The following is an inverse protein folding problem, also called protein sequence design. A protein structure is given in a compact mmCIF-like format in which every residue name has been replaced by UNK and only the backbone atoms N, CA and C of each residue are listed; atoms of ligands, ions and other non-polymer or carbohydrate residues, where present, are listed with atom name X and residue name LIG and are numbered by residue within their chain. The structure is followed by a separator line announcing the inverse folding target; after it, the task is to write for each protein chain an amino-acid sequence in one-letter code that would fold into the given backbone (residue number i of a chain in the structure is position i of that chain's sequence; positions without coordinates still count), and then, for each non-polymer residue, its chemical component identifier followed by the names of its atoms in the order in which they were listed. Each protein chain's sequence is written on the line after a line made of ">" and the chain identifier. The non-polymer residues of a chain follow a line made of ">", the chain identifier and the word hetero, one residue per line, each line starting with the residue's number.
data_IF_117444317908
#
_entry.id   IF_117444317908
#
_cell.length_a   1.000
_cell.length_b   1.000
_cell.length_c   1.000
_cell.angle_alpha   90.00
_cell.angle_beta   90.00
_cell.angle_gamma   90.00
#
_symmetry.space_group_name_H-M   'P 1'
#
loop_
_entity.id
_entity.type
_entity.pdbx_description
1 polymer ?
#
# COMPACT_ATOMS: atom_id res chain seq x y z
N UNK A 1 -4.56 18.20 -29.01
CA UNK A 1 -5.03 16.95 -29.20
C UNK A 1 -5.63 15.81 -28.43
N UNK A 2 -6.97 15.84 -28.26
CA UNK A 2 -7.62 14.34 -27.39
C UNK A 2 -7.45 13.39 -27.83
N UNK A 3 -6.86 12.38 -27.11
CA UNK A 3 -6.92 11.20 -27.12
C UNK A 3 -8.21 10.39 -26.95
N UNK A 4 -9.15 9.79 -27.93
CA UNK A 4 -10.35 8.92 -26.96
C UNK A 4 -10.08 7.67 -26.42
N UNK A 5 -10.33 7.56 -25.05
CA UNK A 5 -10.07 6.67 -24.61
C UNK A 5 -11.30 5.63 -24.48
N UNK A 6 -11.31 4.42 -24.67
CA UNK A 6 -12.85 3.31 -24.48
C UNK A 6 -12.32 2.31 -23.35
N UNK A 7 -13.25 2.29 -22.45
CA UNK A 7 -12.49 1.03 -21.44
C UNK A 7 -14.33 0.06 -21.66
N UNK A 8 -13.95 -0.91 -22.10
CA UNK A 8 -14.30 -1.94 -21.91
C UNK A 8 -14.22 -3.19 -20.86
N UNK A 9 -15.41 -3.56 -20.07
CA UNK A 9 -14.96 -4.01 -18.59
C UNK A 9 -15.84 -5.29 -19.04
N UNK A 10 -15.03 -6.80 -19.26
CA UNK A 10 -15.57 -7.97 -19.00
C UNK A 10 -15.17 -8.41 -17.86
N UNK A 11 -15.83 -9.29 -17.06
CA UNK A 11 -16.36 -10.26 -15.99
C UNK A 11 -14.73 -10.29 -15.50
N UNK A 12 -13.71 -10.54 -15.79
CA UNK A 12 -12.41 -10.73 -15.46
C UNK A 12 -11.01 -9.58 -16.04
N UNK A 13 -11.35 -9.07 -16.90
CA UNK A 13 -10.39 -8.20 -17.54
C UNK A 13 -10.97 -6.50 -18.06
N UNK A 14 -10.01 -6.09 -18.25
CA UNK A 14 -10.22 -4.55 -18.09
C UNK A 14 -9.57 -4.49 -19.42
N UNK A 15 -9.95 -3.72 -20.82
CA UNK A 15 -9.70 -3.67 -21.75
C UNK A 15 -9.48 -1.76 -22.03
N UNK A 16 -8.32 -1.23 -22.10
CA UNK A 16 -8.29 0.23 -22.77
C UNK A 16 -7.67 0.20 -24.04
N UNK A 17 -8.78 0.61 -25.32
CA UNK A 17 -7.97 1.25 -26.13
C UNK A 17 -8.15 2.95 -26.11
N UNK A 18 -6.89 2.83 -26.80
CA UNK A 18 -6.26 4.44 -26.92
C UNK A 18 -5.96 4.37 -28.88
N UNK A 19 -6.92 5.80 -29.16
CA UNK A 19 -7.12 6.14 -29.84
C UNK A 19 -5.79 7.18 -30.09
N UNK A 20 -4.83 6.27 -31.32
CA UNK A 20 -3.98 7.49 -31.59
C UNK A 20 -3.59 8.90 -32.45
N UNK A 21 -3.79 9.88 -32.87
CA UNK A 21 -3.99 10.71 -34.17
C UNK A 21 -2.66 11.31 -34.22
N UNK A 22 -2.33 11.14 -35.73
CA UNK A 22 -1.49 11.82 -35.95
C UNK A 22 -0.90 13.38 -36.09
N UNK A 23 0.06 14.02 -36.73
CA UNK A 23 -0.25 15.38 -36.90
C UNK A 23 -0.89 16.55 -36.86
N UNK A 24 -1.68 15.20 -38.49
CA UNK A 24 -2.93 16.38 -39.37
C UNK A 24 -4.21 15.76 -38.65
N UNK A 25 -4.58 15.20 -37.21
CA UNK A 25 -5.46 15.10 -36.53
C UNK A 25 -6.29 13.92 -36.91
N UNK A 26 -5.68 13.00 -37.78
CA UNK A 26 -6.48 11.57 -38.33
C UNK A 26 -5.61 10.47 -37.15
N UNK A 27 -6.55 9.31 -37.24
CA UNK A 27 -6.86 8.23 -36.76
C UNK A 27 -5.71 7.17 -37.47
N UNK A 28 -4.10 6.88 -36.44
CA UNK A 28 -3.71 5.90 -37.48
C UNK A 28 -3.56 4.56 -36.58
N UNK A 29 -3.59 4.45 -35.31
CA UNK A 29 -3.22 3.52 -34.27
C UNK A 29 -4.64 3.31 -33.47
N UNK A 30 -4.57 1.97 -33.12
CA UNK A 30 -5.85 1.70 -32.31
C UNK A 30 -4.64 1.00 -31.29
N UNK A 31 -4.21 1.55 -30.25
CA UNK A 31 -3.86 0.48 -29.12
C UNK A 31 -4.49 -0.22 -28.03
N UNK A 32 -4.53 -1.08 -28.09
CA UNK A 32 -5.47 -2.19 -27.76
C UNK A 32 -4.77 -2.46 -26.08
N UNK A 33 -5.16 -2.33 -24.84
CA UNK A 33 -4.26 -2.66 -23.67
C UNK A 33 -5.10 -4.08 -22.60
N UNK A 34 -5.02 -4.88 -22.72
CA UNK A 34 -5.81 -5.94 -21.85
C UNK A 34 -5.08 -6.19 -20.61
N UNK A 35 -5.90 -6.08 -19.43
CA UNK A 35 -4.81 -6.23 -18.24
C UNK A 35 -5.98 -7.25 -17.89
N UNK A 36 -5.66 -8.68 -17.22
CA UNK A 36 -6.68 -9.87 -16.76
C UNK A 36 -6.32 -9.42 -15.07
N UNK A 37 -7.59 -9.02 -14.68
CA UNK A 37 -7.86 -8.62 -13.14
C UNK A 37 -8.40 -9.98 -12.51
N UNK A 38 -7.72 -10.67 -12.72
CA UNK A 38 -8.80 -12.39 -12.16
C UNK A 38 -7.78 -12.45 -10.63
N UNK A 39 -6.25 -12.25 -10.48
CA UNK A 39 -6.05 -12.30 -9.07
C UNK A 39 -6.11 -10.73 -8.67
N UNK A 40 -6.60 -10.09 -8.96
CA UNK A 40 -6.78 -8.78 -7.88
C UNK A 40 -8.14 -8.94 -7.48
N UNK A 41 -9.00 -9.69 -8.42
CA UNK A 41 -10.77 -9.90 -8.47
C UNK A 41 -10.70 -10.95 -6.88
N UNK A 42 -9.83 -11.80 -7.13
CA UNK A 42 -9.58 -13.38 -6.08
C UNK A 42 -9.23 -12.58 -4.87
N UNK A 43 -7.81 -11.71 -4.91
CA UNK A 43 -7.56 -11.19 -3.82
C UNK A 43 -8.21 -10.60 -3.36
N UNK A 44 -9.14 -9.33 -3.76
CA UNK A 44 -10.84 -8.66 -2.79
C UNK A 44 -11.57 -9.11 -2.51
N UNK A 45 -11.77 -10.72 -3.12
CA UNK A 45 -12.95 -11.53 -2.42
C UNK A 45 -12.20 -12.18 -0.99
N UNK A 46 -10.87 -12.36 -0.89
CA UNK A 46 -10.42 -12.99 0.30
C UNK A 46 -10.64 -11.70 0.83
N UNK A 47 -9.94 -10.55 1.07
CA UNK A 47 -9.83 -9.50 1.80
C UNK A 47 -11.46 -9.14 2.10
N UNK A 48 -12.70 -9.38 1.17
CA UNK A 48 -14.29 -9.05 1.63
C UNK A 48 -14.39 -10.05 2.66
N UNK A 49 -14.06 -11.47 2.53
CA UNK A 49 -14.70 -12.54 3.32
C UNK A 49 -14.03 -12.14 4.48
N UNK A 50 -12.34 -11.81 5.12
CA UNK A 50 -11.66 -11.67 6.03
C UNK A 50 -12.68 -10.38 6.90
N UNK A 51 -13.23 -9.45 6.11
CA UNK A 51 -13.62 -8.11 6.49
C UNK A 51 -14.98 -8.45 7.36
N UNK A 52 -15.79 -9.56 6.40
CA UNK A 52 -16.83 -9.86 6.75
C UNK A 52 -17.13 -10.69 8.21
N UNK A 53 -15.84 -11.61 8.20
CA UNK A 53 -15.34 -12.21 9.69
C UNK A 53 -15.48 -11.37 10.88
N UNK A 54 -14.97 -10.47 10.81
CA UNK A 54 -13.68 -8.80 11.39
C UNK A 54 -15.56 -8.02 11.33
N UNK A 55 -16.65 -7.97 10.49
CA UNK A 55 -17.87 -6.68 10.89
C UNK A 55 -18.47 -7.38 11.78
N UNK A 56 -18.90 -8.36 12.22
CA UNK A 56 -19.55 -9.01 13.37
C UNK A 56 -18.98 -8.38 14.97
N UNK A 57 -17.45 -7.62 14.61
CA UNK A 57 -17.10 -7.08 15.97
C UNK A 57 -16.62 -5.71 15.68
N UNK A 58 -16.99 -4.76 15.04
CA UNK A 58 -16.75 -3.80 14.96
C UNK A 58 -17.53 -3.11 13.50
N UNK A 59 -18.53 -1.77 13.59
CA UNK A 59 -18.94 -1.11 12.34
C UNK A 59 -18.58 -0.10 11.95
N UNK A 60 -16.54 0.02 12.32
CA UNK A 60 -15.70 1.48 12.25
C UNK A 60 -14.48 1.22 11.40
N UNK A 61 -14.63 0.10 10.39
CA UNK A 61 -13.33 -0.16 10.03
C UNK A 61 -13.91 0.46 7.80
N UNK A 62 -14.88 0.75 7.40
CA UNK A 62 -14.99 0.59 6.15
C UNK A 62 -14.88 2.50 5.98
N UNK A 63 -13.89 2.95 6.28
CA UNK A 63 -13.91 4.64 6.80
C UNK A 63 -12.75 5.24 6.06
N UNK A 64 -11.76 4.99 5.96
CA UNK A 64 -10.66 5.82 5.40
C UNK A 64 -9.64 5.18 4.43
N UNK A 65 -10.30 5.43 3.28
CA UNK A 65 -9.52 5.86 1.81
C UNK A 65 -8.52 7.10 2.57
N UNK A 66 -7.14 6.88 3.16
CA UNK A 66 -5.83 8.35 3.49
C UNK A 66 -6.21 9.44 2.47
N UNK A 67 -6.84 10.56 3.32
CA UNK A 67 -7.20 11.55 2.90
C UNK A 67 -5.68 12.44 2.27
N UNK A 68 -4.53 11.90 3.43
CA UNK A 68 -3.53 12.44 3.43
C UNK A 68 -2.40 11.63 3.22
N UNK A 69 -1.44 12.29 3.30
CA UNK A 69 -0.18 11.36 3.75
C UNK A 69 -0.04 10.97 4.75
N UNK A 70 -0.34 11.79 5.86
CA UNK A 70 0.01 11.92 7.04
C UNK A 70 -0.83 10.41 7.46
N UNK A 71 -2.42 10.70 6.94
CA UNK A 71 -3.35 9.50 7.42
C UNK A 71 -2.81 8.10 6.58
N UNK A 72 -1.96 8.25 5.66
CA UNK A 72 -1.08 7.28 5.23
C UNK A 72 -0.78 6.50 6.08
N UNK A 73 0.77 7.80 6.56
CA UNK A 73 1.31 7.48 7.29
C UNK A 73 1.16 6.54 8.59
N UNK A 74 0.04 6.98 8.95
CA UNK A 74 -0.71 6.88 10.22
C UNK A 74 -1.14 4.98 10.41
N UNK A 75 -1.91 5.09 9.29
CA UNK A 75 -2.24 3.74 8.54
C UNK A 75 -0.97 2.76 8.90
N UNK A 76 0.11 3.12 7.83
CA UNK A 76 0.72 1.86 7.78
C UNK A 76 1.77 1.67 8.94
N UNK A 77 1.77 2.77 10.16
CA UNK A 77 2.10 2.22 11.56
C UNK A 77 1.14 1.22 12.14
N UNK A 78 0.21 1.82 12.14
CA UNK A 78 -0.64 0.72 12.64
C UNK A 78 -0.44 -0.78 12.19
N UNK A 79 -0.88 -0.89 10.92
CA UNK A 79 -0.33 -2.18 10.04
C UNK A 79 0.83 -3.04 10.26
N UNK A 80 1.76 -2.41 10.70
CA UNK A 80 2.88 -2.88 11.44
C UNK A 80 3.03 -2.88 12.81
N UNK A 81 2.02 -2.19 13.81
CA UNK A 81 1.83 -3.29 14.72
C UNK A 81 0.77 -4.49 15.12
N UNK A 82 -0.02 -4.17 14.26
CA UNK A 82 -0.79 -5.52 13.98
C UNK A 82 0.16 -6.88 13.58
N UNK A 83 1.12 -6.81 12.20
CA UNK A 83 2.03 -7.71 12.29
C UNK A 83 2.24 -8.45 13.20
N UNK A 84 2.83 -7.31 14.40
CA UNK A 84 3.87 -8.17 15.17
C UNK A 84 2.51 -8.44 16.41
N UNK A 85 2.17 -8.06 16.53
CA UNK A 85 0.55 -8.29 17.54
C UNK A 85 0.61 -7.77 18.80
N UNK A 86 1.55 -7.15 19.23
CA UNK A 86 1.97 -6.35 20.49
C UNK A 86 2.34 -4.58 20.24
N UNK A 87 1.84 -4.12 21.26
CA UNK A 87 2.00 -2.35 21.45
C UNK A 87 3.82 -1.79 21.08
N UNK A 88 4.04 -1.10 21.16
CA UNK A 88 5.37 -1.08 20.88
C UNK A 88 6.56 -0.80 22.07
N UNK A 89 5.25 -0.89 23.25
CA UNK A 89 6.27 -0.44 24.93
C UNK A 89 6.54 -1.85 25.22
N UNK A 90 5.22 -3.18 24.52
CA UNK A 90 5.27 -4.25 24.85
C UNK A 90 6.65 -4.99 23.82
N UNK A 91 6.93 -4.66 22.89
CA UNK A 91 8.02 -5.39 21.69
C UNK A 91 9.21 -5.59 21.99
N UNK A 92 9.54 -6.67 21.81
CA UNK A 92 11.38 -6.76 22.01
C UNK A 92 12.21 -6.39 20.60
N UNK A 93 13.12 -6.01 20.90
CA UNK A 93 13.79 -5.69 19.81
C UNK A 93 13.74 -5.74 18.28
N UNK A 94 13.94 -7.45 18.16
CA UNK A 94 13.76 -8.11 16.92
C UNK A 94 12.35 -7.64 16.39
N UNK A 95 11.15 -7.87 17.64
CA UNK A 95 9.78 -7.33 16.99
C UNK A 95 9.42 -5.70 16.65
N UNK A 96 10.70 -4.80 17.05
CA UNK A 96 10.10 -3.80 16.55
C UNK A 96 11.17 -3.95 15.31
N UNK A 97 12.20 -4.42 14.79
CA UNK A 97 13.07 -4.71 13.73
C UNK A 97 11.80 -5.21 12.47
N UNK A 98 10.84 -6.03 12.99
CA UNK A 98 10.28 -6.79 12.20
C UNK A 98 9.24 -5.52 11.67
N UNK A 99 8.52 -4.94 12.46
CA UNK A 99 7.49 -3.46 12.24
C UNK A 99 8.40 -2.70 11.27
N UNK A 100 9.46 -2.32 11.88
CA UNK A 100 9.87 -1.52 10.99
C UNK A 100 10.52 -1.70 9.45
N UNK A 101 10.91 -2.92 9.19
CA UNK A 101 10.85 -3.56 7.97
C UNK A 101 9.86 -3.21 7.23
N UNK A 102 8.98 -3.96 7.91
CA UNK A 102 7.05 -3.67 7.25
C UNK A 102 7.03 -2.13 6.65
N UNK A 103 7.41 -1.55 7.27
CA UNK A 103 7.46 0.27 7.46
C UNK A 103 8.17 0.80 6.08
N UNK A 104 9.68 0.30 6.02
CA UNK A 104 10.51 0.69 5.23
C UNK A 104 9.85 -0.03 3.45
N UNK A 105 9.44 -1.60 3.85
CA UNK A 105 9.26 -2.36 2.65
C UNK A 105 7.58 -1.93 1.72
N UNK A 106 6.81 -1.27 2.92
CA UNK A 106 5.80 -0.55 2.19
C UNK A 106 6.17 1.15 1.97
N UNK A 107 7.36 1.42 2.14
CA UNK A 107 7.74 2.63 1.35
C UNK A 107 7.44 4.04 2.52
N UNK A 108 7.06 3.73 3.72
CA UNK A 108 7.27 4.88 4.39
C UNK A 108 7.88 5.39 4.71
N UNK A 109 8.84 5.19 5.01
CA UNK A 109 10.55 6.42 4.82
C UNK A 109 10.64 7.03 3.71
N UNK A 110 9.83 7.26 2.70
CA UNK A 110 9.89 7.90 1.82
C UNK A 110 8.42 9.30 1.61
N UNK A 111 8.52 9.18 2.96
CA UNK A 111 7.07 9.95 2.92
C UNK A 111 8.31 11.26 4.13
N UNK A 112 8.09 12.57 3.97
CA UNK A 112 8.98 13.56 4.54
C UNK A 112 8.27 13.39 6.00
N UNK A 113 9.47 13.44 6.71
CA UNK A 113 9.46 13.79 8.74
C UNK A 113 8.47 11.86 8.85
N UNK A 114 8.53 11.33 8.36
CA UNK A 114 7.94 9.80 8.62
C UNK A 114 9.16 9.11 9.48
N UNK A 115 10.20 9.34 9.43
CA UNK A 115 11.59 9.02 10.34
C UNK A 115 11.32 9.46 11.99
N UNK A 116 11.02 10.78 12.10
CA UNK A 116 10.72 11.63 13.15
C UNK A 116 9.10 11.26 14.12
N UNK A 117 8.38 10.76 12.78
CA UNK A 117 6.99 10.25 13.52
C UNK A 117 7.19 8.80 13.94
N UNK A 118 7.67 8.22 13.03
CA UNK A 118 8.11 6.45 13.36
C UNK A 118 9.17 6.24 15.01
N UNK A 119 10.16 7.04 14.89
CA UNK A 119 10.79 7.16 16.38
C UNK A 119 9.85 7.53 17.38
N UNK A 120 9.42 8.01 17.49
CA UNK A 120 8.62 9.08 18.38
C UNK A 120 7.75 7.89 18.49
N UNK A 121 6.49 6.81 18.05
CA UNK A 121 5.56 6.06 18.09
C UNK A 121 6.52 4.80 18.44
N UNK A 122 7.37 4.41 18.05
CA UNK A 122 8.42 3.40 18.80
C UNK A 122 8.98 3.42 20.06
N UNK A 123 9.05 4.71 20.27
CA UNK A 123 9.72 4.91 21.92
C UNK A 123 11.03 5.00 21.60
N UNK A 124 11.96 5.04 20.37
CA UNK A 124 13.18 4.95 19.79
C UNK A 124 13.91 6.61 19.65
N UNK A 125 15.65 6.69 19.48
CA UNK A 125 16.11 7.33 18.89
C UNK A 125 15.99 7.50 17.64
N UNK A 126 16.11 8.21 16.65
CA UNK A 126 16.41 8.04 15.30
C UNK A 126 17.58 7.29 15.38
N UNK A 127 18.99 7.88 16.08
CA UNK A 127 19.68 6.71 15.66
C UNK A 127 19.26 5.71 15.82
N UNK A 128 18.70 4.68 16.82
CA UNK A 128 17.91 3.18 16.78
C UNK A 128 17.55 2.88 15.94
N UNK A 129 16.17 3.49 14.87
CA UNK A 129 15.65 3.54 14.02
C UNK A 129 16.24 3.13 12.61
N UNK A 130 17.52 4.01 12.54
CA UNK A 130 18.03 4.31 11.35
C UNK A 130 19.14 2.47 11.66
N UNK A 131 19.79 2.17 12.56
CA UNK A 131 20.43 0.85 12.91
C UNK A 131 19.61 0.37 12.85
N UNK A 132 17.92 0.17 13.10
CA UNK A 132 16.85 -1.27 12.89
C UNK A 132 16.97 -1.39 11.39
N UNK A 133 16.43 -0.39 10.90
CA UNK A 133 16.77 0.01 9.29
C UNK A 133 17.45 -1.10 8.95
N UNK A 134 18.96 -0.66 9.13
CA UNK A 134 20.18 -1.47 8.13
C UNK A 134 20.04 -2.67 8.62
N UNK A 135 19.78 -3.34 10.05
CA UNK A 135 19.73 -4.35 10.28
C UNK A 135 18.50 -5.44 9.63
N UNK A 136 17.26 -4.59 9.64
CA UNK A 136 16.47 -5.34 8.56
C UNK A 136 17.00 -5.75 7.30
N UNK A 137 17.35 -5.04 6.59
CA UNK A 137 18.08 -5.32 5.49
C UNK A 137 19.20 -6.43 5.34
N UNK A 138 19.83 -6.49 6.40
CA UNK A 138 20.97 -7.82 6.44
C UNK A 138 20.45 -9.20 6.58
N UNK A 139 18.78 -9.28 7.02
CA UNK A 139 18.18 -10.35 7.53
C UNK A 139 17.96 -11.00 6.14
N UNK A 140 17.56 -10.43 5.02
CA UNK A 140 17.35 -10.90 3.29
C UNK A 140 18.11 -11.04 2.91
N UNK A 141 19.58 -11.37 3.14
CA UNK A 141 20.54 -12.18 2.78
C UNK A 141 20.70 -13.73 3.28
#
# INVERSE_FOLDING_TARGET
>A
SQNAVTTHSEAKSIRLDVLVKDETGKYRFILGINHDMTNFINAQATLSSIVENFEAAEEDVYGQIPLSVNDLLENLIEQSVRIVGKTPALMTKDEKIKAIKFLQDAGAFLITKSGDKISQFFGISKFTLYSYIEQAKTVDE
#
